data_IF_645496937588
#
_entry.id   IF_645496937588
#
_cell.length_a   1.000
_cell.length_b   1.000
_cell.length_c   1.000
_cell.angle_alpha   90.00
_cell.angle_beta   90.00
_cell.angle_gamma   90.00
#
_symmetry.space_group_name_H-M   'P 1'
#
loop_
_entity.id
_entity.type
_entity.pdbx_description
1 polymer ?
#
# COMPACT_ATOMS: atom_id res chain seq x y z
N UNK A 1 4.87 -12.19 6.40
CA UNK A 1 4.95 -10.58 6.11
C UNK A 1 5.54 -9.75 5.30
N UNK A 2 6.88 -10.33 4.96
CA UNK A 2 8.15 -9.30 4.17
C UNK A 2 7.53 -9.59 2.84
N UNK A 3 7.13 -11.21 2.27
CA UNK A 3 7.13 -11.53 0.93
C UNK A 3 5.55 -10.22 0.80
N UNK A 4 4.53 -10.70 1.49
CA UNK A 4 3.10 -10.03 1.03
C UNK A 4 3.39 -8.54 0.99
N UNK A 5 3.76 -7.65 2.33
CA UNK A 5 4.17 -6.53 2.18
C UNK A 5 4.85 -6.24 0.51
N UNK A 6 6.02 -6.85 0.25
CA UNK A 6 7.40 -6.80 -1.08
C UNK A 6 6.25 -7.05 -2.08
N UNK A 7 5.43 -8.04 -2.30
CA UNK A 7 4.51 -8.03 -3.37
C UNK A 7 3.35 -6.54 -3.48
N UNK A 8 2.54 -6.41 -2.22
CA UNK A 8 1.86 -5.05 -2.35
C UNK A 8 2.84 -4.13 -2.74
N UNK A 9 4.05 -3.75 -2.21
CA UNK A 9 4.68 -2.18 -2.55
C UNK A 9 4.88 -2.42 -4.33
N UNK A 10 4.92 -3.78 -4.66
CA UNK A 10 5.69 -4.09 -5.95
C UNK A 10 3.97 -3.75 -7.21
N UNK A 11 2.83 -4.33 -6.76
CA UNK A 11 1.91 -3.96 -7.08
C UNK A 11 1.39 -2.59 -7.30
N UNK A 12 1.37 -1.79 -5.87
CA UNK A 12 1.06 -0.60 -6.23
C UNK A 12 2.32 0.45 -6.72
N UNK A 13 3.70 0.25 -6.77
CA UNK A 13 4.46 0.73 -7.52
C UNK A 13 4.15 0.72 -9.22
N UNK A 14 4.02 -0.48 -9.50
CA UNK A 14 3.76 -0.92 -10.74
C UNK A 14 2.62 0.33 -11.44
N UNK A 15 1.61 0.08 -10.91
CA UNK A 15 0.04 1.56 -11.00
C UNK A 15 0.64 2.74 -11.19
N UNK A 16 1.30 2.95 -10.37
CA UNK A 16 2.28 4.47 -10.25
C UNK A 16 3.20 4.15 -11.68
N UNK A 17 3.95 3.61 -11.64
CA UNK A 17 4.95 4.27 -12.72
C UNK A 17 3.64 4.27 -14.31
N UNK A 18 2.42 3.04 -14.48
CA UNK A 18 2.48 3.37 -15.45
C UNK A 18 0.97 4.70 -15.79
N UNK A 19 0.96 4.97 -14.72
CA UNK A 19 0.19 6.73 -14.75
C UNK A 19 1.33 7.80 -15.02
N UNK A 20 2.36 7.36 -15.17
CA UNK A 20 3.62 8.29 -15.69
C UNK A 20 3.66 9.48 -15.10
N UNK A 21 3.69 10.10 -13.92
CA UNK A 21 3.38 11.51 -13.11
C UNK A 21 4.77 11.60 -12.32
N UNK A 22 5.11 10.43 -11.81
CA UNK A 22 6.56 10.54 -10.97
C UNK A 22 8.08 9.71 -11.86
N UNK A 23 9.21 10.60 -11.24
CA UNK A 23 10.27 10.22 -11.83
C UNK A 23 10.88 9.14 -10.57
N UNK A 24 11.91 8.44 -11.25
CA UNK A 24 12.37 6.92 -10.98
C UNK A 24 12.62 7.70 -9.87
N UNK A 25 12.98 8.33 -9.02
CA UNK A 25 13.82 8.54 -7.79
C UNK A 25 12.21 8.59 -6.79
N UNK A 26 11.32 9.90 -7.63
CA UNK A 26 9.95 9.64 -6.50
C UNK A 26 9.48 9.16 -6.24
N UNK A 27 9.57 7.50 -7.30
CA UNK A 27 9.08 6.05 -7.01
C UNK A 27 9.80 5.29 -6.19
N UNK A 28 10.68 4.97 -5.95
CA UNK A 28 11.65 4.19 -5.30
C UNK A 28 11.48 4.88 -3.86
N UNK A 29 11.73 6.07 -3.49
CA UNK A 29 11.62 7.03 -2.47
C UNK A 29 9.73 6.29 -1.79
N UNK A 30 8.84 6.71 -2.39
CA UNK A 30 7.84 6.23 -2.03
C UNK A 30 7.51 4.68 -2.07
N UNK A 31 8.21 3.74 -3.05
CA UNK A 31 8.19 2.83 -2.72
C UNK A 31 8.81 2.04 -1.36
N UNK A 32 10.13 2.54 -0.72
CA UNK A 32 11.04 2.56 0.39
C UNK A 32 9.82 2.71 1.86
N UNK A 33 9.06 4.15 1.42
CA UNK A 33 8.10 4.49 2.59
C UNK A 33 6.89 4.06 2.88
N UNK A 34 6.54 3.31 1.44
CA UNK A 34 5.78 2.46 1.86
C UNK A 34 5.47 1.06 2.20
N UNK A 35 6.77 0.57 2.40
CA UNK A 35 7.27 -0.73 2.54
C UNK A 35 7.41 -0.47 4.36
N UNK A 36 8.02 0.52 4.54
CA UNK A 36 8.20 1.10 6.04
C UNK A 36 7.18 1.13 6.87
N UNK A 37 6.09 1.83 5.99
CA UNK A 37 4.49 2.15 6.67
C UNK A 37 3.99 0.83 6.73
N UNK A 38 4.05 0.43 5.89
CA UNK A 38 3.15 -0.75 5.86
C UNK A 38 3.79 -1.89 7.41
N UNK A 39 5.36 -2.40 7.39
CA UNK A 39 6.13 -2.81 8.51
C UNK A 39 5.59 -2.68 9.87
N UNK A 40 5.66 -1.05 9.98
CA UNK A 40 5.14 -0.71 11.21
C UNK A 40 3.39 -0.54 11.28
N UNK A 41 2.91 -0.19 10.51
CA UNK A 41 1.22 -0.60 11.29
C UNK A 41 0.64 -1.85 11.22
N UNK A 42 1.54 -3.09 10.57
CA UNK A 42 0.95 -4.11 10.49
C UNK A 42 1.23 -5.06 11.66
N UNK A 43 2.74 -4.38 12.51
CA UNK A 43 3.12 -5.31 13.52
C UNK A 43 3.01 -5.86 14.73
N UNK A 44 1.23 -5.83 14.76
CA UNK A 44 0.56 -5.68 16.38
C UNK A 44 -0.53 -6.43 15.40
N UNK A 45 -1.03 -6.35 14.33
CA UNK A 45 -1.74 -7.02 13.88
C UNK A 45 -1.35 -8.22 12.69
N UNK A 46 -0.70 -8.80 12.94
CA UNK A 46 -0.10 -10.36 11.56
C UNK A 46 -0.15 -11.12 12.46
N UNK A 47 -1.26 -12.12 12.15
CA UNK A 47 -1.49 -13.34 13.04
C UNK A 47 -1.64 -14.62 11.83
N UNK A 48 -0.46 -15.05 12.01
CA UNK A 48 0.15 -16.58 10.91
C UNK A 48 -0.53 -17.77 11.25
N UNK A 49 -1.23 -17.92 12.37
CA UNK A 49 -2.37 -18.63 13.02
C UNK A 49 -3.68 -18.76 12.55
N UNK A 50 -3.94 -17.39 12.59
CA UNK A 50 -5.48 -16.92 12.24
C UNK A 50 -5.26 -15.65 11.04
N UNK A 51 -4.93 -15.94 9.44
CA UNK A 51 -4.91 -14.81 8.96
C UNK A 51 -5.30 -14.22 8.81
N UNK A 52 -6.74 -14.81 8.56
CA UNK A 52 -8.45 -13.90 8.91
C UNK A 52 -8.26 -12.43 9.68
N UNK A 53 -7.66 -13.07 10.90
CA UNK A 53 -7.65 -11.77 11.91
C UNK A 53 -7.06 -10.35 11.64
N UNK A 54 -7.52 -9.33 11.84
CA UNK A 54 -7.13 -8.51 11.79
C UNK A 54 -7.24 -7.55 10.64
N UNK A 55 -8.00 -8.89 9.55
CA UNK A 55 -7.28 -8.60 7.65
C UNK A 55 -8.01 -7.06 7.48
N UNK A 56 -9.50 -6.74 8.08
CA UNK A 56 -9.68 -5.43 7.60
C UNK A 56 -8.73 -4.10 8.01
N UNK A 57 -8.03 -4.03 9.25
CA UNK A 57 -7.23 -3.14 9.60
C UNK A 57 -5.90 -3.20 8.38
N UNK A 58 -5.88 -4.98 7.90
CA UNK A 58 -4.32 -4.69 6.99
C UNK A 58 -4.96 -4.25 5.47
N UNK A 59 -5.75 -3.74 5.51
CA UNK A 59 -6.86 -4.03 3.81
C UNK A 59 -6.14 -2.28 3.55
N UNK A 60 -6.13 -1.99 2.26
CA UNK A 60 -5.47 -0.92 1.55
C UNK A 60 -6.61 -0.97 0.75
N UNK A 61 -7.52 0.49 0.96
CA UNK A 61 -9.01 0.80 0.46
C UNK A 61 -8.89 1.60 -0.20
N UNK A 62 -9.56 2.37 -1.50
CA UNK A 62 -10.16 3.21 -2.26
C UNK A 62 -11.34 3.16 -2.51
N UNK A 63 -12.23 4.28 -2.72
CA UNK A 63 -13.75 4.25 -2.84
C UNK A 63 -14.05 5.07 -3.12
N UNK A 64 -15.22 5.87 -3.26
CA UNK A 64 -16.42 6.54 -3.44
C UNK A 64 -16.01 7.51 -1.84
N UNK A 65 -16.33 6.61 -0.98
CA UNK A 65 -16.46 7.70 0.59
C UNK A 65 -15.25 7.58 1.09
N UNK A 66 -13.65 7.13 0.70
CA UNK A 66 -12.47 6.85 0.89
C UNK A 66 -11.64 7.11 0.17
N UNK A 67 -11.62 8.33 -0.72
CA UNK A 67 -10.33 8.13 -2.28
C UNK A 67 -8.68 8.34 -1.80
N UNK A 68 -8.86 8.10 -0.46
CA UNK A 68 -7.21 7.94 -0.08
C UNK A 68 -7.19 7.34 0.84
N UNK A 69 -6.44 5.77 0.80
CA UNK A 69 -6.09 4.80 2.31
C UNK A 69 -5.12 5.63 3.11
N UNK A 70 -5.21 5.95 4.36
CA UNK A 70 -4.36 6.36 5.49
C UNK A 70 -2.91 5.67 5.33
N UNK A 71 -2.80 4.40 4.90
CA UNK A 71 -1.64 4.14 4.59
C UNK A 71 -0.61 4.86 3.34
N UNK A 72 -1.22 5.13 2.29
CA UNK A 72 -0.96 5.50 1.27
C UNK A 72 -0.57 7.18 1.29
N UNK A 73 -1.38 7.82 2.31
CA UNK A 73 -1.41 9.20 2.51
C UNK A 73 -0.49 9.41 3.41
N UNK A 74 -0.02 8.64 4.36
CA UNK A 74 1.48 8.56 4.65
C UNK A 74 2.32 8.34 3.79
N UNK A 75 2.63 7.16 3.55
CA UNK A 75 3.51 6.98 2.91
C UNK A 75 3.88 8.17 1.75
N UNK A 76 2.74 8.96 0.82
CA UNK A 76 2.96 10.00 0.07
C UNK A 76 3.61 11.36 1.06
N UNK A 77 2.91 11.60 2.22
CA UNK A 77 3.27 12.34 2.88
C UNK A 77 5.24 12.25 3.58
N UNK A 78 5.44 11.02 3.88
CA UNK A 78 6.94 10.58 4.25
C UNK A 78 7.61 10.71 3.27
N UNK A 79 7.07 10.55 2.02
CA UNK A 79 8.24 10.67 0.40
C UNK A 79 8.14 11.78 0.39
N UNK A 80 7.39 12.53 0.24
CA UNK A 80 6.59 14.07 -0.60
C UNK A 80 6.34 14.10 -1.77
N UNK A 81 5.36 12.86 -1.93
CA UNK A 81 4.93 12.92 -3.21
C UNK A 81 3.20 13.12 -3.11
N UNK A 82 2.86 14.08 -4.07
CA UNK A 82 1.32 14.24 -4.44
C UNK A 82 0.69 12.67 -4.20
N UNK A 83 -0.45 12.57 -3.51
CA UNK A 83 -1.13 11.24 -3.51
C UNK A 83 -1.90 11.03 -4.98
N UNK A 84 -2.31 12.65 -5.89
CA UNK A 84 -2.71 12.48 -6.85
C UNK A 84 -1.95 11.81 -8.12
N UNK A 85 -0.50 12.26 -8.04
CA UNK A 85 0.40 11.56 -9.06
C UNK A 85 0.80 9.98 -8.59
N UNK A 86 0.04 9.16 -7.88
CA UNK A 86 0.08 7.98 -7.90
C UNK A 86 -0.93 7.07 -9.14
N UNK A 87 -1.53 7.94 -9.29
CA UNK A 87 -2.94 7.43 -10.81
C UNK A 87 -3.67 5.85 -9.93
N UNK A 88 -3.96 5.65 -9.20
CA UNK A 88 -4.87 4.72 -8.69
C UNK A 88 -5.85 4.61 -9.06
N UNK A 89 -6.52 3.15 -9.04
CA UNK A 89 -7.91 3.22 -9.63
C UNK A 89 -8.88 3.87 -8.78
N UNK A 90 -10.41 4.55 -9.17
CA UNK A 90 -11.33 5.07 -7.97
C UNK A 90 -11.71 4.09 -7.22
N UNK A 91 -11.74 2.84 -7.42
CA UNK A 91 -11.89 1.57 -6.54
C UNK A 91 -10.71 0.38 -6.80
N UNK A 92 -10.45 0.00 -5.46
CA UNK A 92 -9.47 -0.39 -5.35
C UNK A 92 -9.67 -1.00 -4.20
N UNK A 93 -9.47 -2.16 -3.48
CA UNK A 93 -9.02 -3.03 -2.11
C UNK A 93 -8.34 -4.11 -2.48
N UNK A 94 -6.90 -3.77 -1.71
CA UNK A 94 -5.70 -4.97 -1.72
C UNK A 94 -6.17 -5.12 -0.05
N UNK A 95 -6.02 -6.93 0.00
CA UNK A 95 -6.04 -7.67 1.40
C UNK A 95 -4.41 -8.08 1.31
N UNK A 96 -3.74 -7.94 2.16
CA UNK A 96 -2.64 -8.38 2.59
C UNK A 96 -2.25 -8.90 4.11
N UNK A 97 -2.57 -10.46 3.83
CA UNK A 97 -2.76 -11.46 4.65
C UNK A 97 -1.75 -12.43 4.68
N UNK A 98 -1.66 -13.24 5.71
CA UNK A 98 -0.57 -14.14 6.38
C UNK A 98 -0.76 -14.57 4.99
N UNK A 99 0.58 -15.08 4.08
CA UNK A 99 0.52 -16.17 2.88
C UNK A 99 -0.67 -15.80 1.78
N UNK A 100 -1.32 -14.70 1.75
CA UNK A 100 -1.78 -14.12 0.82
C UNK A 100 -2.01 -12.70 0.63
N UNK A 101 -1.87 -12.77 -0.72
CA UNK A 101 -2.01 -10.97 -1.44
C UNK A 101 -2.95 -10.84 -2.39
N UNK A 102 -4.24 -10.41 -2.43
CA UNK A 102 -5.23 -10.20 -3.69
C UNK A 102 -5.49 -9.03 -3.57
N UNK A 103 -5.93 -8.20 -4.89
CA UNK A 103 -6.86 -7.01 -5.02
C UNK A 103 -8.06 -7.06 -6.27
#
# INVERSE_FOLDING_TARGET
MRDEIATTVFFVTRLVKKHDKLNKQQIEDFAEKLMTVLFETYRSHWHSDHPSKGQAFRCIRINNNQNKDPILERACAESNVDFSHLGLPKEMTIWVDPFEVCC
#
